data_IF_510153075747
#
_entry.id   IF_510153075747
#
_cell.length_a   1.000
_cell.length_b   1.000
_cell.length_c   1.000
_cell.angle_alpha   90.00
_cell.angle_beta   90.00
_cell.angle_gamma   90.00
#
_symmetry.space_group_name_H-M   'P 1'
#
loop_
_entity.id
_entity.type
_entity.pdbx_description
1 polymer ?
#
# COMPACT_ATOMS: atom_id res chain seq x y z
N UNK A 1 16.12 -1.65 18.09
CA UNK A 1 15.44 -0.25 16.69
C UNK A 1 16.00 0.41 16.59
N UNK A 2 16.86 0.43 15.14
CA UNK A 2 18.09 1.32 14.51
C UNK A 2 17.48 2.80 13.87
N UNK A 3 17.19 3.62 14.62
CA UNK A 3 16.20 4.82 13.71
C UNK A 3 17.78 5.32 12.79
N UNK A 4 17.29 5.21 11.14
CA UNK A 4 18.08 5.63 10.22
C UNK A 4 17.05 7.30 9.89
N UNK A 5 17.93 7.93 9.48
CA UNK A 5 17.94 9.25 8.79
C UNK A 5 18.06 9.44 7.28
N UNK A 6 17.11 9.56 6.63
CA UNK A 6 17.54 9.77 4.75
C UNK A 6 16.95 10.88 4.26
N UNK A 7 17.62 11.85 3.17
CA UNK A 7 16.99 12.88 2.24
C UNK A 7 15.87 12.91 2.57
N UNK A 8 15.00 14.13 2.64
CA UNK A 8 13.41 14.05 2.19
C UNK A 8 13.07 13.97 0.93
N UNK A 9 12.31 13.13 0.24
CA UNK A 9 11.99 13.03 -0.89
C UNK A 9 10.33 12.96 -0.96
N UNK A 10 10.15 13.77 -1.72
CA UNK A 10 8.28 13.88 -1.74
C UNK A 10 8.03 12.26 -2.50
N UNK A 11 6.94 11.74 -2.23
CA UNK A 11 6.35 10.27 -2.45
C UNK A 11 5.27 10.45 -3.34
N UNK A 12 4.74 9.38 -4.09
CA UNK A 12 3.63 9.98 -5.03
C UNK A 12 2.65 10.08 -3.85
N UNK A 13 1.95 11.19 -3.54
CA UNK A 13 1.32 11.39 -2.59
C UNK A 13 -0.61 11.24 -3.19
N UNK A 14 -1.48 11.43 -2.60
CA UNK A 14 -2.70 11.27 -2.91
C UNK A 14 -3.21 12.76 -2.28
N UNK A 15 -4.35 13.37 -2.93
CA UNK A 15 -4.00 14.64 -2.71
C UNK A 15 -5.57 14.26 -1.22
N UNK A 16 -5.49 15.09 -0.30
CA UNK A 16 -6.03 15.93 0.96
C UNK A 16 -6.09 16.82 0.52
N UNK A 17 -7.57 17.36 -0.18
CA UNK A 17 -7.64 19.00 0.00
C UNK A 17 -9.31 19.04 0.89
N UNK A 18 -9.56 20.27 1.38
CA UNK A 18 -10.29 20.84 2.32
C UNK A 18 -10.73 22.31 1.58
N UNK A 19 -11.88 22.30 1.31
CA UNK A 19 -12.24 23.76 0.78
C UNK A 19 -13.40 24.25 2.14
N UNK A 20 -13.53 25.32 2.90
CA UNK A 20 -14.10 25.50 3.52
C UNK A 20 -14.54 26.88 3.16
N UNK A 21 -15.91 27.47 3.46
CA UNK A 21 -16.86 29.12 3.27
C UNK A 21 -17.94 28.68 3.61
N UNK A 22 -18.64 30.09 3.61
CA UNK A 22 -20.06 30.25 3.75
C UNK A 22 -20.51 29.79 2.74
N UNK A 23 -22.17 29.96 2.61
CA UNK A 23 -23.06 29.22 1.93
C UNK A 23 -23.26 30.19 0.82
N UNK A 24 -22.67 29.72 -0.93
CA UNK A 24 -23.09 30.46 -1.98
C UNK A 24 -20.82 31.21 -2.68
N UNK A 25 -20.56 30.33 -1.48
CA UNK A 25 -18.50 31.12 -1.62
C UNK A 25 -18.17 30.12 -2.94
N UNK A 26 -19.11 29.03 -3.98
CA UNK A 26 -18.90 28.53 -4.68
C UNK A 26 -17.67 27.30 -4.37
N UNK A 27 -17.88 26.69 -3.13
CA UNK A 27 -17.65 25.71 -3.05
C UNK A 27 -17.30 24.22 -3.56
N UNK A 28 -18.29 23.74 -3.89
CA UNK A 28 -18.86 22.55 -5.40
C UNK A 28 -18.24 22.84 -6.40
N UNK A 29 -18.41 24.11 -7.27
CA UNK A 29 -18.00 24.61 -8.20
C UNK A 29 -16.58 24.46 -8.15
N UNK A 30 -15.60 25.12 -7.31
CA UNK A 30 -14.44 25.06 -7.21
C UNK A 30 -13.21 23.57 -6.99
N UNK A 31 -14.17 22.85 -6.73
CA UNK A 31 -14.32 21.35 -5.92
C UNK A 31 -13.92 20.47 -7.33
N UNK A 32 -14.99 20.48 -8.31
CA UNK A 32 -15.49 20.34 -9.52
C UNK A 32 -14.44 20.72 -10.65
N UNK A 33 -13.93 22.36 -10.18
CA UNK A 33 -13.03 22.78 -11.34
C UNK A 33 -11.47 21.73 -11.09
N UNK A 34 -11.08 21.97 -10.04
CA UNK A 34 -10.25 21.61 -9.44
C UNK A 34 -9.47 19.94 -9.81
N UNK A 35 -10.87 19.15 -9.45
CA UNK A 35 -10.83 17.71 -9.65
C UNK A 35 -11.02 17.24 -11.36
N UNK A 36 -11.46 18.39 -11.92
CA UNK A 36 -11.56 18.62 -13.68
C UNK A 36 -9.53 18.38 -14.15
N UNK A 37 -9.06 19.41 -13.67
CA UNK A 37 -7.93 19.65 -13.92
C UNK A 37 -6.69 18.80 -13.15
N UNK A 38 -7.48 17.82 -12.28
CA UNK A 38 -6.51 16.65 -12.09
C UNK A 38 -6.64 15.42 -12.99
N UNK A 39 -8.20 15.68 -13.59
CA UNK A 39 -8.63 14.29 -14.10
C UNK A 39 -8.59 12.77 -14.04
N UNK A 40 -9.19 12.20 -14.60
CA UNK A 40 -9.60 10.76 -14.45
C UNK A 40 -10.73 10.86 -13.92
N UNK A 41 -11.19 9.69 -13.48
CA UNK A 41 -13.06 9.35 -13.29
C UNK A 41 -13.17 10.37 -11.75
N UNK A 42 -14.26 10.92 -12.09
CA UNK A 42 -14.62 11.97 -10.30
C UNK A 42 -16.00 11.13 -9.82
N UNK A 43 -15.99 11.04 -8.86
CA UNK A 43 -16.95 10.90 -7.74
C UNK A 43 -17.52 11.96 -7.09
N UNK A 44 -18.86 12.33 -7.12
CA UNK A 44 -19.36 13.39 -6.06
C UNK A 44 -20.38 13.01 -4.82
N UNK A 45 -19.91 12.74 -3.58
CA UNK A 45 -20.59 12.12 -2.69
C UNK A 45 -21.61 13.54 -2.22
N UNK A 46 -23.23 13.45 -2.68
CA UNK A 46 -23.78 14.72 -2.26
C UNK A 46 -24.21 14.60 -0.81
N UNK A 47 -23.89 15.82 0.11
CA UNK A 47 -25.25 15.73 1.00
C UNK A 47 -26.16 17.12 1.32
N UNK A 48 -25.73 17.72 0.36
CA UNK A 48 -26.63 18.86 -0.22
C UNK A 48 -27.51 18.68 -0.98
N UNK A 49 -28.42 17.78 -0.90
CA UNK A 49 -29.66 17.16 -1.56
C UNK A 49 -29.41 17.31 -3.27
N UNK A 50 -28.32 16.33 -3.99
CA UNK A 50 -27.99 16.63 -5.26
C UNK A 50 -28.13 18.27 -5.65
N UNK A 51 -27.13 19.03 -5.16
CA UNK A 51 -27.39 20.18 -5.79
C UNK A 51 -26.15 20.17 -6.66
N UNK A 52 -25.02 19.23 -6.36
CA UNK A 52 -23.80 18.56 -6.96
C UNK A 52 -24.39 18.11 -8.95
N UNK A 53 -25.74 17.53 -9.48
CA UNK A 53 -25.94 17.47 -10.58
C UNK A 53 -26.11 18.79 -11.00
N UNK A 54 -26.54 19.88 -10.28
CA UNK A 54 -26.27 21.37 -11.43
C UNK A 54 -25.39 22.07 -12.40
N UNK A 55 -23.49 21.11 -11.85
CA UNK A 55 -22.96 21.38 -12.79
C UNK A 55 -22.61 20.47 -13.84
N UNK A 56 -23.64 19.46 -14.19
CA UNK A 56 -23.29 18.12 -15.41
C UNK A 56 -22.58 19.16 -16.80
N UNK A 57 -22.63 20.21 -17.22
CA UNK A 57 -22.24 20.80 -18.09
C UNK A 57 -20.80 21.40 -18.25
N UNK A 58 -20.65 21.51 -16.56
CA UNK A 58 -19.18 21.70 -16.47
C UNK A 58 -17.76 20.89 -16.26
N UNK A 59 -18.28 19.69 -15.21
CA UNK A 59 -17.35 18.42 -15.04
C UNK A 59 -18.32 17.16 -15.72
N UNK A 60 -17.84 16.33 -16.38
CA UNK A 60 -18.15 15.25 -16.71
C UNK A 60 -17.87 13.84 -15.16
N UNK A 61 -18.85 13.90 -14.14
CA UNK A 61 -18.85 12.98 -12.96
C UNK A 61 -19.61 11.84 -12.80
N UNK A 62 -19.61 11.48 -11.55
CA UNK A 62 -20.91 10.45 -11.40
C UNK A 62 -20.88 10.52 -9.57
N UNK A 63 -22.24 10.32 -9.58
CA UNK A 63 -23.05 11.31 -8.69
C UNK A 63 -23.30 10.12 -7.33
N UNK A 64 -23.27 10.55 -6.14
CA UNK A 64 -24.12 9.89 -5.34
C UNK A 64 -24.88 10.17 -4.00
N UNK A 65 -26.25 10.63 -3.77
CA UNK A 65 -26.62 11.11 -2.75
C UNK A 65 -26.90 10.34 -1.31
N UNK A 66 -26.21 11.28 -1.00
CA UNK A 66 -26.09 11.15 0.67
C UNK A 66 -27.14 11.32 1.35
N UNK A 67 -27.89 10.75 2.02
CA UNK A 67 -29.00 11.01 2.68
C UNK A 67 -29.43 10.71 3.96
N UNK A 68 -29.57 11.56 4.96
CA UNK A 68 -29.70 10.93 6.70
C UNK A 68 -29.91 9.63 6.78
N UNK A 69 -29.42 9.21 7.91
CA UNK A 69 -28.53 9.76 8.66
C UNK A 69 -26.95 9.45 8.53
N UNK A 70 -26.50 10.62 8.82
CA UNK A 70 -25.16 11.19 8.29
C UNK A 70 -24.02 10.61 9.25
N UNK A 71 -24.11 9.44 9.30
CA UNK A 71 -23.36 8.54 10.39
C UNK A 71 -21.36 8.38 10.01
N UNK A 72 -20.85 8.53 10.84
CA UNK A 72 -19.79 8.23 10.27
C UNK A 72 -19.08 7.13 9.53
N UNK A 73 -20.00 5.95 9.94
CA UNK A 73 -19.94 4.94 9.08
C UNK A 73 -20.29 5.16 7.36
N UNK A 74 -21.31 5.71 7.27
CA UNK A 74 -21.50 5.78 5.65
C UNK A 74 -20.91 6.66 5.04
N UNK A 75 -20.61 7.39 5.83
CA UNK A 75 -19.26 8.15 5.22
C UNK A 75 -17.81 7.41 4.98
N UNK A 76 -17.24 6.25 5.48
CA UNK A 76 -16.69 5.81 5.72
C UNK A 76 -16.88 4.49 4.09
N UNK A 77 -17.93 4.30 4.24
CA UNK A 77 -18.43 3.09 3.29
C UNK A 77 -19.00 3.81 1.60
N UNK A 78 -18.95 5.71 1.60
CA UNK A 78 -18.72 5.81 0.38
C UNK A 78 -17.35 6.31 -0.43
N UNK A 79 -16.51 6.12 1.01
CA UNK A 79 -15.35 6.28 0.51
C UNK A 79 -14.88 5.19 -0.28
N UNK A 80 -15.05 4.02 0.38
CA UNK A 80 -14.62 2.54 0.26
C UNK A 80 -15.55 2.28 -1.04
N UNK A 81 -16.36 2.74 -1.54
CA UNK A 81 -17.00 2.73 -2.58
C UNK A 81 -16.53 3.09 -4.10
N UNK A 82 -15.83 4.16 -3.76
CA UNK A 82 -15.56 5.15 -4.62
C UNK A 82 -14.02 4.35 -5.11
N UNK A 83 -13.26 3.82 -3.70
CA UNK A 83 -12.05 3.00 -4.28
C UNK A 83 -12.58 1.94 -4.91
N UNK A 84 -13.47 0.96 -4.84
CA UNK A 84 -13.80 -0.07 -5.59
C UNK A 84 -14.38 0.14 -6.63
N UNK A 85 -14.85 1.02 -7.10
CA UNK A 85 -15.48 1.29 -8.48
C UNK A 85 -14.12 1.86 -9.06
N UNK A 86 -12.62 2.21 -8.39
CA UNK A 86 -11.93 2.73 -9.15
C UNK A 86 -11.95 4.07 -9.80
N UNK A 87 -12.64 5.54 -8.81
CA UNK A 87 -12.49 6.32 -9.14
C UNK A 87 -10.80 7.36 -9.42
N UNK A 88 -10.47 7.92 -9.71
CA UNK A 88 -9.39 9.02 -9.16
C UNK A 88 -9.68 9.91 -8.80
N UNK A 89 -10.63 10.56 -8.27
CA UNK A 89 -11.14 11.90 -7.38
C UNK A 89 -12.44 11.83 -6.60
N UNK A 90 -12.61 11.69 -5.70
CA UNK A 90 -13.79 11.54 -4.33
C UNK A 90 -13.86 12.90 -3.93
N UNK A 91 -15.11 13.57 -3.85
CA UNK A 91 -15.29 14.67 -3.70
C UNK A 91 -16.49 14.71 -2.69
N UNK A 92 -16.04 14.78 -1.24
CA UNK A 92 -17.37 14.78 -0.19
C UNK A 92 -17.84 15.89 0.07
N UNK A 93 -18.80 16.07 -0.44
CA UNK A 93 -19.56 17.71 -0.37
C UNK A 93 -20.28 17.75 0.40
N UNK A 94 -20.97 17.56 1.93
CA UNK A 94 -19.97 18.63 2.56
C UNK A 94 -19.61 17.14 3.75
N UNK A 95 -18.39 17.44 4.78
CA UNK A 95 -18.31 16.64 5.54
C UNK A 95 -18.71 16.97 6.73
N UNK A 96 -19.38 18.81 6.44
CA UNK A 96 -20.14 19.71 7.97
C UNK A 96 -21.74 18.46 8.12
N UNK A 97 -21.84 17.51 7.64
CA UNK A 97 -23.44 16.60 7.79
C UNK A 97 -22.67 15.82 8.74
N UNK A 98 -21.65 15.18 8.52
CA UNK A 98 -21.10 13.90 9.46
C UNK A 98 -21.55 14.27 11.01
N UNK A 99 -20.87 15.85 10.85
CA UNK A 99 -20.25 16.37 12.38
C UNK A 99 -22.09 16.78 12.70
N UNK A 100 -22.32 17.45 12.00
CA UNK A 100 -23.55 18.23 12.72
C UNK A 100 -24.75 18.43 12.53
N UNK A 101 -25.08 17.18 10.99
CA UNK A 101 -25.75 17.00 10.32
C UNK A 101 -27.26 15.89 11.08
N UNK A 102 -27.87 15.57 10.65
CA UNK A 102 -29.63 14.39 11.34
C UNK A 102 -28.21 13.49 11.36
N UNK A 103 -28.58 12.69 12.28
CA UNK A 103 -27.89 11.41 12.98
C UNK A 103 -26.02 11.72 12.77
N UNK A 104 -25.81 12.90 12.71
CA UNK A 104 -23.83 12.64 12.58
C UNK A 104 -23.32 12.73 14.30
N UNK A 105 -21.99 13.18 14.29
CA UNK A 105 -21.40 12.94 15.60
C UNK A 105 -22.88 13.71 16.76
N UNK A 106 -22.51 14.98 16.23
CA UNK A 106 -23.16 15.49 17.69
C UNK A 106 -24.51 15.07 18.37
N UNK A 107 -25.72 15.04 17.21
CA UNK A 107 -26.74 14.42 17.41
C UNK A 107 -26.28 12.68 18.08
N UNK A 108 -25.60 11.75 17.60
CA UNK A 108 -25.20 10.66 18.29
C UNK A 108 -24.87 11.28 19.60
N UNK A 109 -24.21 12.01 20.20
CA UNK A 109 -23.50 12.64 21.54
C UNK A 109 -24.65 13.04 22.23
N UNK A 110 -25.68 13.54 21.55
CA UNK A 110 -26.84 13.79 22.33
C UNK A 110 -27.77 12.90 22.91
N UNK A 111 -27.98 11.90 21.68
CA UNK A 111 -28.84 10.70 22.40
C UNK A 111 -28.16 10.11 23.19
N UNK A 112 -26.69 9.82 23.01
CA UNK A 112 -25.71 8.61 24.18
C UNK A 112 -26.18 9.37 25.39
N UNK A 113 -26.21 10.64 25.40
CA UNK A 113 -26.11 11.38 26.89
C UNK A 113 -27.24 11.58 27.49
N UNK A 114 -28.51 11.71 26.86
CA UNK A 114 -29.85 11.51 27.29
C UNK A 114 -30.03 10.50 27.80
N UNK A 115 -29.57 9.34 27.09
CA UNK A 115 -29.84 7.84 27.58
C UNK A 115 -29.02 7.07 28.22
N UNK A 116 -27.88 6.38 27.55
CA UNK A 116 -27.33 5.31 28.42
C UNK A 116 -26.21 5.84 29.77
N UNK A 117 -26.37 7.14 29.29
CA UNK A 117 -24.82 7.92 30.12
C UNK A 117 -25.63 8.85 31.05
N UNK A 118 -26.95 9.00 31.00
CA UNK A 118 -27.82 9.59 31.66
C UNK A 118 -27.49 11.26 32.09
N UNK A 119 -26.83 11.73 31.19
CA UNK A 119 -26.70 13.34 31.02
C UNK A 119 -25.21 13.39 30.78
N UNK A 120 -24.29 12.34 30.95
CA UNK A 120 -22.65 12.38 31.41
C UNK A 120 -22.34 12.31 29.63
N UNK A 121 -22.38 13.58 29.80
CA UNK A 121 -22.09 13.80 28.05
C UNK A 121 -19.78 13.42 27.73
N UNK A 122 -19.32 13.17 28.74
CA UNK A 122 -18.11 12.75 28.69
C UNK A 122 -17.82 11.33 27.93
N UNK A 123 -19.02 10.74 28.48
CA UNK A 123 -19.00 8.81 28.58
C UNK A 123 -19.86 9.02 27.18
N UNK A 124 -20.45 9.49 26.43
CA UNK A 124 -20.79 9.57 25.25
C UNK A 124 -19.62 10.16 24.21
N UNK A 125 -19.26 11.34 24.35
CA UNK A 125 -17.79 11.47 23.65
C UNK A 125 -16.59 10.27 23.47
N UNK A 126 -16.81 9.35 24.43
CA UNK A 126 -16.01 8.09 24.63
C UNK A 126 -16.26 7.28 23.49
N UNK A 127 -17.89 7.18 22.88
CA UNK A 127 -18.20 6.20 21.92
C UNK A 127 -17.89 6.93 20.62
N UNK A 128 -18.49 8.68 20.39
CA UNK A 128 -18.17 9.13 19.40
C UNK A 128 -17.22 9.39 18.68
N UNK A 129 -16.05 10.08 19.61
CA UNK A 129 -14.71 9.91 18.85
C UNK A 129 -13.99 8.65 18.25
N UNK A 130 -13.93 7.88 18.85
CA UNK A 130 -13.35 6.53 17.78
C UNK A 130 -14.54 6.20 16.37
N UNK A 131 -15.41 6.44 16.22
CA UNK A 131 -16.19 6.40 15.10
C UNK A 131 -15.35 7.93 13.80
N UNK A 132 -15.79 8.80 14.68
CA UNK A 132 -15.31 10.24 14.19
C UNK A 132 -13.90 10.35 13.49
N UNK A 133 -12.72 9.52 14.57
CA UNK A 133 -11.27 9.15 13.84
C UNK A 133 -11.29 8.15 12.68
N UNK A 134 -11.94 6.81 12.61
CA UNK A 134 -11.82 6.00 11.56
C UNK A 134 -12.48 5.98 10.36
N UNK A 135 -13.61 7.35 10.02
CA UNK A 135 -14.18 8.34 9.13
C UNK A 135 -12.71 9.02 8.76
N UNK A 136 -11.98 10.53 9.34
CA UNK A 136 -10.90 10.70 9.28
C UNK A 136 -9.91 9.92 8.45
N UNK A 137 -9.44 8.58 9.44
CA UNK A 137 -8.49 7.61 8.88
C UNK A 137 -8.51 7.04 7.36
N UNK A 138 -10.12 6.68 7.28
CA UNK A 138 -10.11 6.65 5.99
C UNK A 138 -10.24 7.61 5.11
N UNK A 139 -10.47 8.61 5.24
CA UNK A 139 -9.49 9.82 4.07
C UNK A 139 -8.21 9.96 4.21
N UNK A 140 -7.64 10.42 4.97
CA UNK A 140 -6.10 10.59 4.94
C UNK A 140 -5.67 8.99 4.54
N UNK A 141 -6.06 7.94 4.89
CA UNK A 141 -5.65 6.43 3.55
C UNK A 141 -6.14 6.12 2.66
N UNK A 142 -7.33 6.59 1.90
CA UNK A 142 -7.35 6.52 0.46
C UNK A 142 -6.76 6.17 -0.45
N UNK A 143 -6.93 5.49 -0.83
CA UNK A 143 -6.12 4.82 -2.14
C UNK A 143 -6.43 6.14 -3.51
N UNK A 144 -7.13 7.03 -3.15
CA UNK A 144 -7.76 8.07 -4.42
C UNK A 144 -7.60 9.62 -3.81
N UNK A 145 -8.28 10.43 -5.21
CA UNK A 145 -7.49 11.33 -4.13
C UNK A 145 -8.77 12.29 -3.54
N UNK A 146 -8.68 12.99 -2.25
CA UNK A 146 -10.24 13.29 -1.61
C UNK A 146 -9.95 14.63 -1.48
N UNK A 147 -11.01 15.40 -2.42
CA UNK A 147 -11.85 16.73 -2.00
C UNK A 147 -12.96 16.31 -1.50
N UNK A 148 -12.74 17.29 0.23
CA UNK A 148 -13.96 18.03 0.79
C UNK A 148 -14.36 19.35 0.99
N UNK A 149 -15.49 19.32 1.06
CA UNK A 149 -16.28 20.86 1.38
C UNK A 149 -16.60 20.86 2.73
N UNK A 150 -16.39 22.14 3.67
CA UNK A 150 -16.99 22.67 4.70
C UNK A 150 -17.87 23.85 4.43
N UNK A 151 -18.73 23.67 5.03
CA UNK A 151 -19.77 24.90 5.65
C UNK A 151 -19.05 25.45 6.43
N UNK A 152 -19.13 26.83 6.67
CA UNK A 152 -18.27 28.07 7.55
C UNK A 152 -19.63 28.94 8.38
N UNK A 153 -19.40 29.28 9.53
CA UNK A 153 -20.31 30.19 9.82
C UNK A 153 -19.32 31.37 10.73
N UNK A 154 -19.89 32.07 10.66
CA UNK A 154 -19.57 33.33 11.56
C UNK A 154 -19.09 33.18 12.97
N UNK A 155 -17.94 33.68 12.90
CA UNK A 155 -17.28 32.89 14.68
C UNK A 155 -17.53 34.32 15.34
N UNK A 156 -18.17 34.32 16.38
CA UNK A 156 -18.38 35.40 17.50
C UNK A 156 -17.79 34.94 18.52
N UNK A 157 -17.16 35.99 19.76
CA UNK A 157 -16.75 36.13 20.68
C UNK A 157 -17.26 36.65 21.53
N UNK A 158 -17.74 36.19 23.00
CA UNK A 158 -17.99 37.48 23.96
C UNK A 158 -17.19 38.16 24.40
N UNK A 159 -16.26 39.48 24.33
CA UNK A 159 -15.57 39.67 24.99
C UNK A 159 -16.07 41.04 26.35
N UNK A 160 -15.86 40.82 27.21
CA UNK A 160 -16.16 42.01 27.97
C UNK A 160 -15.25 43.09 28.15
N UNK A 161 -16.02 44.08 28.15
CA UNK A 161 -15.29 45.94 27.74
C UNK A 161 -16.37 46.29 28.71
N UNK A 162 -15.54 46.88 30.24
CA UNK A 162 -16.03 47.86 30.97
C UNK A 162 -17.15 46.94 31.71
N UNK A 163 -17.34 45.47 31.59
CA UNK A 163 -18.72 45.39 32.61
C UNK A 163 -19.77 45.16 31.59
N UNK A 164 -19.95 45.29 30.42
CA UNK A 164 -20.76 44.73 29.00
C UNK A 164 -20.14 43.80 28.66
N UNK A 165 -20.92 42.79 28.43
CA UNK A 165 -20.68 41.79 27.11
C UNK A 165 -21.15 42.32 26.21
N UNK A 166 -20.36 42.20 25.18
CA UNK A 166 -19.86 42.66 23.71
C UNK A 166 -19.50 41.11 22.99
N UNK A 167 -20.32 41.08 21.81
CA UNK A 167 -20.24 40.13 21.00
C UNK A 167 -19.62 40.82 19.67
N UNK A 168 -18.04 40.02 19.52
CA UNK A 168 -17.25 40.80 18.53
C UNK A 168 -17.00 39.61 17.64
N UNK A 169 -17.05 40.14 16.29
CA UNK A 169 -16.90 38.40 14.82
C UNK A 169 -15.91 38.68 14.99
N UNK A 170 -15.16 37.40 14.95
CA UNK A 170 -13.51 36.73 14.79
C UNK A 170 -13.05 36.73 13.77
N UNK A 171 -13.96 36.17 12.64
CA UNK A 171 -13.97 35.34 11.51
C UNK A 171 -14.86 34.31 11.05
N UNK A 172 -14.88 33.57 9.96
CA UNK A 172 -15.53 32.59 9.59
C UNK A 172 -14.62 30.67 10.03
N UNK A 173 -15.44 29.97 10.64
CA UNK A 173 -15.14 28.76 11.52
C UNK A 173 -15.57 27.75 10.74
N UNK A 174 -14.96 26.83 10.27
CA UNK A 174 -16.04 25.36 9.49
C UNK A 174 -16.52 25.37 10.63
N UNK A 175 -17.80 24.76 10.59
CA UNK A 175 -18.65 23.51 10.66
C UNK A 175 -18.32 22.49 10.74
N UNK A 176 -17.34 21.76 11.53
CA UNK A 176 -16.71 20.67 12.29
C UNK A 176 -15.82 20.83 12.83
N UNK A 177 -15.24 19.78 13.52
CA UNK A 177 -14.83 19.22 15.31
C UNK A 177 -13.21 20.36 15.08
N UNK A 178 -13.06 20.80 15.81
CA UNK A 178 -11.92 21.82 15.55
C UNK A 178 -10.10 21.02 15.97
N UNK A 179 -9.83 21.85 14.68
CA UNK A 179 -8.53 21.16 14.32
C UNK A 179 -8.82 19.96 13.50
N UNK A 180 -9.56 19.76 12.64
CA UNK A 180 -10.01 18.89 11.52
C UNK A 180 -9.16 19.29 10.30
N UNK A 181 -8.70 20.74 10.04
CA UNK A 181 -7.64 21.34 9.07
C UNK A 181 -6.39 20.40 9.51
N UNK A 182 -6.26 20.08 10.50
CA UNK A 182 -4.76 19.67 10.54
C UNK A 182 -4.70 18.27 9.87
N UNK A 183 -5.75 17.67 9.53
CA UNK A 183 -5.96 16.25 8.81
C UNK A 183 -5.08 16.62 7.33
N UNK A 184 -5.33 17.61 6.79
CA UNK A 184 -4.92 17.87 5.26
C UNK A 184 -4.13 18.17 4.98
N UNK A 185 -3.75 18.08 3.82
CA UNK A 185 -2.48 18.72 3.04
C UNK A 185 -2.60 20.10 2.55
N UNK A 186 -3.77 20.00 2.59
CA UNK A 186 -4.07 21.88 1.73
C UNK A 186 -5.59 21.92 2.28
N UNK A 187 -5.65 23.42 2.72
CA UNK A 187 -6.75 24.30 3.39
C UNK A 187 -7.25 25.41 2.61
N UNK A 188 -8.18 25.55 2.08
CA UNK A 188 -8.72 26.88 1.06
C UNK A 188 -9.96 27.18 1.82
N UNK A 189 -10.10 28.51 2.02
CA UNK A 189 -11.10 28.79 2.81
C UNK A 189 -11.47 30.55 1.59
N UNK A 190 -12.65 29.44 1.09
CA UNK A 190 -13.46 30.53 -0.08
C UNK A 190 -14.08 32.02 1.10
N UNK A 191 -14.18 33.10 -0.40
CA UNK A 191 -14.59 34.35 0.48
C UNK A 191 -15.96 33.92 -0.40
N UNK A 192 -16.72 35.09 -0.41
CA UNK A 192 -18.19 35.24 -1.32
C UNK A 192 -17.86 35.65 -2.68
N UNK A 193 -16.73 35.66 -2.66
CA UNK A 193 -16.74 36.35 -4.43
C UNK A 193 -15.92 35.30 -5.42
N UNK A 194 -15.90 34.00 -4.08
CA UNK A 194 -15.03 32.61 -4.61
C UNK A 194 -13.75 33.32 -4.76
N UNK A 195 -12.90 33.71 -3.76
CA UNK A 195 -11.54 33.96 -3.90
C UNK A 195 -11.29 33.09 -2.67
N UNK A 196 -10.57 31.99 -3.49
CA UNK A 196 -9.96 30.93 -2.11
C UNK A 196 -8.36 31.82 -1.48
N UNK A 197 -7.79 31.19 -0.65
CA UNK A 197 -7.27 31.85 0.61
C UNK A 197 -7.14 30.64 1.78
N UNK A 198 -5.54 30.24 0.97
CA UNK A 198 -4.81 29.00 1.36
C UNK A 198 -4.44 29.38 3.03
N UNK A 199 -5.35 28.95 4.07
CA UNK A 199 -4.91 28.82 5.89
C UNK A 199 -4.01 27.76 5.67
N UNK A 200 -3.48 26.64 5.11
CA UNK A 200 -2.94 25.84 5.15
C UNK A 200 -2.61 24.99 3.73
N UNK A 201 -1.26 25.47 3.29
CA UNK A 201 -0.79 24.59 1.97
C UNK A 201 0.95 24.08 1.87
N UNK A 202 0.57 22.76 1.73
CA UNK A 202 1.53 21.90 1.98
C UNK A 202 2.47 22.11 0.25
N UNK A 203 1.68 22.42 -0.49
CA UNK A 203 2.37 22.74 -1.87
C UNK A 203 2.58 23.96 -2.40
N UNK A 204 2.54 24.82 -1.73
CA UNK A 204 3.10 26.19 -1.99
C UNK A 204 2.22 26.89 -3.31
N UNK A 205 1.46 25.96 -3.68
CA UNK A 205 0.79 26.30 -5.33
C UNK A 205 -0.34 27.49 -5.17
N UNK A 206 -1.05 27.98 -3.55
CA UNK A 206 -1.63 28.97 -3.80
C UNK A 206 -1.16 29.99 -2.76
N UNK A 207 -0.17 31.04 -3.03
CA UNK A 207 0.45 31.68 -2.24
C UNK A 207 -0.59 33.06 -2.01
N UNK A 208 -1.02 33.34 -3.11
CA UNK A 208 -1.76 34.16 -3.81
C UNK A 208 -2.88 33.84 -3.51
N UNK A 209 -4.13 34.81 -2.63
CA UNK A 209 -5.49 35.00 -2.77
C UNK A 209 -6.29 35.00 -4.32
N UNK A 210 -6.90 33.78 -4.83
CA UNK A 210 -7.26 34.46 -6.29
C UNK A 210 -8.72 33.70 -6.16
N UNK A 211 -9.42 33.11 -7.53
CA UNK A 211 -10.13 32.56 -7.75
C UNK A 211 -9.39 30.93 -8.50
N UNK A 212 -9.75 29.99 -8.48
CA UNK A 212 -9.49 28.60 -8.65
C UNK A 212 -9.99 27.93 -9.89
N UNK A 213 -9.11 27.60 -10.36
CA UNK A 213 -9.34 26.88 -12.16
C UNK A 213 -9.06 25.83 -11.87
N UNK A 214 -9.83 25.37 -13.36
CA UNK A 214 -8.97 23.82 -14.16
C UNK A 214 -7.44 23.86 -13.79
N UNK A 215 -7.06 24.99 -14.30
CA UNK A 215 -5.57 24.95 -14.47
C UNK A 215 -4.73 24.64 -12.91
N UNK A 216 -5.24 25.28 -11.67
CA UNK A 216 -4.97 24.81 -10.41
C UNK A 216 -5.18 23.31 -9.78
N UNK A 217 -6.20 22.57 -10.72
CA UNK A 217 -5.88 21.08 -10.44
C UNK A 217 -4.81 20.31 -11.34
N UNK A 218 -4.42 20.98 -12.34
CA UNK A 218 -3.38 20.47 -13.09
C UNK A 218 -1.88 20.81 -12.44
N UNK A 219 -1.46 21.71 -11.89
CA UNK A 219 -0.84 22.07 -10.78
C UNK A 219 -0.82 21.20 -9.47
N UNK A 220 -1.48 21.19 -8.68
CA UNK A 220 -1.54 19.98 -7.71
C UNK A 220 -1.22 18.88 -8.43
N UNK A 221 -1.57 18.26 -9.78
CA UNK A 221 -1.49 16.82 -10.34
C UNK A 221 -0.30 16.79 -9.92
N UNK A 222 0.65 17.85 -11.19
CA UNK A 222 2.09 17.74 -11.31
C UNK A 222 2.68 17.71 -10.09
N UNK A 223 2.39 18.65 -9.23
CA UNK A 223 2.82 18.62 -8.01
C UNK A 223 2.71 17.05 -6.96
N UNK A 224 1.22 16.49 -6.94
CA UNK A 224 1.62 15.24 -6.18
C UNK A 224 2.43 14.26 -6.99
N UNK A 225 2.90 14.39 -8.46
CA UNK A 225 3.55 13.49 -9.17
C UNK A 225 5.11 13.62 -9.12
N UNK A 226 5.68 15.03 -9.27
CA UNK A 226 6.79 15.58 -9.12
C UNK A 226 7.60 14.89 -7.88
N UNK A 227 6.44 13.94 -6.99
CA UNK A 227 7.80 13.56 -6.07
C UNK A 227 8.12 11.99 -6.66
N UNK A 228 7.73 11.46 -7.24
CA UNK A 228 8.01 10.06 -8.18
C UNK A 228 9.61 10.16 -8.65
N UNK A 229 10.22 10.92 -9.52
CA UNK A 229 11.27 11.47 -10.41
C UNK A 229 12.56 10.44 -9.72
N UNK A 230 12.80 10.54 -8.19
CA UNK A 230 13.66 10.55 -7.03
C UNK A 230 13.37 9.82 -6.40
N UNK A 231 12.39 9.26 -5.85
CA UNK A 231 12.14 8.60 -4.52
C UNK A 231 12.80 6.90 -4.40
N UNK A 232 13.64 7.27 -3.22
CA UNK A 232 14.48 5.98 -3.26
C UNK A 232 13.21 4.99 -2.63
N UNK A 233 14.23 3.50 -2.74
CA UNK A 233 13.73 2.86 -1.68
C UNK A 233 13.22 2.66 -0.32
N UNK A 234 12.16 2.55 0.52
CA UNK A 234 11.68 2.38 2.22
C UNK A 234 12.45 1.09 2.44
N UNK A 235 12.55 1.29 3.79
CA UNK A 235 13.49 0.29 4.72
C UNK A 235 12.80 -1.18 4.47
N UNK A 236 11.68 -1.68 4.61
CA UNK A 236 11.23 -2.61 3.87
C UNK A 236 11.74 -2.92 2.77
N UNK A 237 11.22 -2.62 1.63
CA UNK A 237 12.10 -2.32 0.18
C UNK A 237 13.43 -3.07 0.20
N UNK A 238 14.20 -2.28 1.36
CA UNK A 238 15.79 -2.43 1.43
C UNK A 238 15.84 -3.74 1.87
N UNK A 239 15.18 -4.20 3.06
CA UNK A 239 15.43 -5.33 3.43
C UNK A 239 15.21 -6.59 2.28
N UNK A 240 14.04 -6.44 1.94
CA UNK A 240 14.13 -7.35 0.61
C UNK A 240 14.86 -7.93 -0.23
N UNK A 241 15.48 -6.35 -0.72
CA UNK A 241 16.41 -6.63 -1.79
C UNK A 241 17.90 -6.76 -1.22
N UNK A 242 17.95 -6.21 -0.30
CA UNK A 242 19.35 -7.13 1.19
C UNK A 242 19.28 -8.65 0.63
N UNK A 243 18.25 -8.71 1.09
CA UNK A 243 18.09 -10.39 1.10
C UNK A 243 18.30 -11.32 0.21
N UNK A 244 17.30 -10.60 -0.90
CA UNK A 244 17.46 -11.50 -2.39
C UNK A 244 19.17 -11.32 -3.05
N UNK A 245 19.59 -10.25 -2.80
CA UNK A 245 21.01 -9.72 -2.70
C UNK A 245 22.05 -11.24 -1.77
N UNK A 246 21.56 -11.10 -1.17
CA UNK A 246 22.83 -12.55 0.14
C UNK A 246 21.88 -14.18 -0.95
N UNK A 247 21.12 -14.32 -0.99
CA UNK A 247 20.57 -15.45 -1.85
C UNK A 247 21.31 -15.29 -2.75
N UNK A 248 21.37 -14.70 -3.71
CA UNK A 248 21.93 -14.31 -5.19
C UNK A 248 23.59 -14.66 -5.47
N UNK A 249 24.16 -14.53 -4.03
CA UNK A 249 25.29 -14.01 -4.04
C UNK A 249 26.30 -12.83 -4.22
N UNK A 250 25.31 -11.75 -4.83
CA UNK A 250 25.68 -10.53 -5.18
C UNK A 250 26.41 -9.81 -4.09
N UNK A 251 27.36 -9.19 -4.31
CA UNK A 251 28.02 -8.20 -3.45
C UNK A 251 27.38 -6.99 -3.54
N UNK A 252 26.88 -7.05 -2.27
CA UNK A 252 26.19 -5.32 -2.54
C UNK A 252 27.21 -4.15 -2.87
N UNK A 253 28.72 -3.82 -2.20
CA UNK A 253 29.42 -2.90 -2.76
C UNK A 253 29.71 -2.44 -3.93
N UNK A 254 29.53 -3.53 -4.92
CA UNK A 254 29.93 -3.91 -6.45
C UNK A 254 28.83 -3.19 -6.62
N UNK A 255 27.52 -4.37 -6.61
CA UNK A 255 26.71 -3.52 -7.26
C UNK A 255 26.03 -2.15 -7.01
N UNK A 256 26.76 -1.40 -5.99
CA UNK A 256 26.00 -0.05 -5.49
C UNK A 256 27.49 0.78 -6.23
N UNK A 257 28.74 0.56 -6.45
CA UNK A 257 29.57 1.29 -7.06
C UNK A 257 29.18 1.47 -8.29
N UNK A 258 28.75 0.59 -9.18
CA UNK A 258 28.61 -0.08 -10.80
C UNK A 258 27.96 0.74 -11.15
N UNK A 259 26.91 1.15 -10.17
CA UNK A 259 25.71 2.11 -10.30
C UNK A 259 25.56 3.63 -10.22
N UNK A 260 26.51 3.91 -9.37
CA UNK A 260 26.42 5.23 -8.81
C UNK A 260 26.55 5.71 -7.59
N UNK A 261 25.93 4.50 -6.90
CA UNK A 261 24.34 4.41 -5.44
C UNK A 261 25.71 4.86 -4.51
N UNK A 262 25.54 4.97 -3.43
CA UNK A 262 26.50 5.12 -2.27
C UNK A 262 25.97 3.86 -1.36
N UNK A 263 24.70 3.54 -1.04
CA UNK A 263 24.16 2.01 -0.82
C UNK A 263 23.41 1.67 -1.64
N UNK A 264 22.38 0.47 -1.20
CA UNK A 264 21.30 -0.10 -1.46
C UNK A 264 19.82 1.09 -1.80
N UNK A 265 19.69 2.05 -0.57
CA UNK A 265 18.82 2.66 -0.16
C UNK A 265 18.56 4.07 -1.44
N UNK A 266 19.92 4.10 -1.91
CA UNK A 266 20.04 5.06 -3.62
C UNK A 266 18.92 3.97 -4.34
N UNK A 267 18.91 2.68 -4.81
CA UNK A 267 18.44 2.82 -5.52
C UNK A 267 16.89 3.08 -5.73
N UNK A 268 16.34 3.59 -6.86
CA UNK A 268 14.70 4.25 -7.15
C UNK A 268 13.90 3.13 -7.11
N UNK A 269 12.69 3.86 -6.60
CA UNK A 269 11.61 3.06 -6.36
C UNK A 269 10.97 2.07 -7.57
N UNK A 270 10.84 3.04 -8.67
CA UNK A 270 10.32 2.74 -9.72
C UNK A 270 10.91 1.70 -10.71
N UNK A 271 12.54 0.97 -10.07
CA UNK A 271 13.18 0.38 -10.83
C UNK A 271 12.92 -0.83 -9.41
N UNK A 272 12.60 -0.77 -8.54
CA UNK A 272 12.56 -1.80 -7.63
C UNK A 272 11.80 -3.41 -7.88
N UNK A 273 11.00 -3.48 -8.30
CA UNK A 273 10.29 -5.04 -8.73
C UNK A 273 11.07 -5.32 -10.02
N UNK A 274 11.38 -4.64 -10.71
CA UNK A 274 12.35 -5.14 -11.70
C UNK A 274 13.73 -5.90 -11.12
N UNK A 275 14.33 -4.61 -10.54
CA UNK A 275 15.29 -5.72 -9.53
C UNK A 275 15.60 -7.00 -9.13
N UNK A 276 14.45 -7.04 -8.23
CA UNK A 276 13.66 -8.01 -7.46
C UNK A 276 13.79 -9.24 -8.07
N UNK A 277 13.10 -9.13 -9.44
CA UNK A 277 12.63 -9.94 -10.51
C UNK A 277 13.87 -10.58 -10.72
N UNK A 278 14.85 -9.49 -11.66
CA UNK A 278 15.62 -10.08 -11.97
C UNK A 278 17.07 -10.66 -11.31
N UNK A 279 16.65 -10.32 -10.08
CA UNK A 279 17.68 -11.69 -8.29
C UNK A 279 17.11 -12.46 -8.63
N UNK A 280 16.11 -12.19 -8.42
CA UNK A 280 14.82 -13.98 -8.36
C UNK A 280 15.45 -14.92 -9.67
N UNK A 281 15.34 -14.00 -10.20
CA UNK A 281 15.89 -15.43 -12.07
C UNK A 281 16.98 -15.45 -11.58
N UNK A 282 18.34 -14.74 -11.09
CA UNK A 282 19.44 -15.46 -10.91
C UNK A 282 19.40 -16.57 -10.08
N UNK A 283 18.82 -16.62 -8.94
CA UNK A 283 18.97 -17.42 -7.98
C UNK A 283 18.59 -18.63 -8.31
N UNK A 284 16.95 -18.88 -8.98
CA UNK A 284 16.33 -19.64 -9.95
C UNK A 284 17.70 -20.31 -10.29
N UNK A 285 18.40 -19.82 -11.38
CA UNK A 285 18.79 -20.82 -12.23
C UNK A 285 20.16 -21.28 -11.39
N UNK A 286 21.10 -20.96 -10.37
CA UNK A 286 21.87 -20.80 -9.62
C UNK A 286 21.40 -22.31 -8.73
N UNK A 287 19.98 -22.72 -8.92
CA UNK A 287 19.68 -23.80 -7.66
C UNK A 287 19.04 -24.64 -9.13
N UNK A 288 18.83 -24.21 -10.52
CA UNK A 288 18.57 -25.38 -11.26
C UNK A 288 19.84 -25.75 -11.87
N UNK A 289 20.76 -25.13 -11.51
CA UNK A 289 22.16 -25.53 -11.94
C UNK A 289 22.67 -26.30 -11.03
N UNK A 290 22.74 -26.24 -9.91
CA UNK A 290 22.90 -26.79 -8.56
C UNK A 290 22.43 -28.74 -8.93
N UNK A 291 21.17 -28.07 -9.36
CA UNK A 291 20.48 -29.51 -9.12
C UNK A 291 20.61 -30.35 -10.38
N UNK A 292 20.90 -29.97 -11.39
CA UNK A 292 21.10 -30.35 -12.67
C UNK A 292 22.61 -31.36 -12.84
N UNK A 293 23.83 -30.82 -11.68
CA UNK A 293 25.29 -31.28 -11.74
C UNK A 293 24.87 -31.95 -10.46
N UNK A 294 24.18 -32.18 -9.28
CA UNK A 294 23.84 -33.51 -8.22
C UNK A 294 23.46 -34.74 -9.10
N UNK A 295 22.52 -34.19 -10.29
CA UNK A 295 21.69 -35.50 -11.14
C UNK A 295 23.45 -35.81 -12.05
N UNK A 296 23.66 -35.08 -12.84
CA UNK A 296 24.74 -36.06 -13.62
C UNK A 296 25.73 -36.72 -12.38
N UNK A 297 26.02 -36.46 -11.54
CA UNK A 297 27.02 -37.12 -10.22
C UNK A 297 26.23 -38.17 -10.11
N UNK A 298 25.09 -38.32 -9.49
CA UNK A 298 24.09 -39.37 -10.04
C UNK A 298 23.81 -40.31 -10.74
N UNK A 299 23.70 -39.88 -12.21
CA UNK A 299 24.30 -40.52 -12.94
C UNK A 299 24.87 -41.27 -12.89
N UNK A 300 26.36 -40.50 -13.60
CA UNK A 300 28.00 -41.15 -13.41
C UNK A 300 27.79 -41.91 -11.86
N UNK A 301 27.74 -41.99 -11.04
CA UNK A 301 28.01 -43.01 -9.88
C UNK A 301 26.92 -44.33 -10.23
N UNK A 302 26.28 -44.24 -10.93
CA UNK A 302 25.22 -45.06 -11.17
C UNK A 302 25.43 -45.97 -13.06
N UNK A 303 25.92 -45.60 -13.37
CA UNK A 303 26.50 -45.94 -14.64
C UNK A 303 28.01 -46.65 -14.65
N UNK A 304 28.54 -45.92 -13.40
CA UNK A 304 30.04 -46.94 -12.77
C UNK A 304 29.50 -48.17 -12.19
N UNK A 305 28.76 -47.95 -11.20
CA UNK A 305 27.89 -49.07 -10.47
C UNK A 305 27.69 -50.19 -12.00
N UNK A 306 26.96 -49.64 -12.89
CA UNK A 306 26.52 -50.90 -13.77
C UNK A 306 27.33 -51.41 -14.63
N UNK A 307 28.96 -50.55 -14.73
CA UNK A 307 29.98 -50.77 -15.45
C UNK A 307 30.39 -51.99 -14.81
N UNK A 308 30.52 -51.97 -13.24
CA UNK A 308 31.23 -52.55 -12.32
C UNK A 308 30.31 -54.21 -12.13
N UNK A 309 29.01 -54.00 -12.04
CA UNK A 309 28.52 -55.48 -11.99
C UNK A 309 28.24 -55.93 -13.17
N UNK A 310 28.64 -55.44 -14.30
CA UNK A 310 29.25 -56.29 -15.43
C UNK A 310 30.06 -56.74 -15.66
N UNK A 311 31.19 -56.26 -15.56
CA UNK A 311 32.66 -56.59 -14.73
C UNK A 311 32.43 -57.92 -13.99
N UNK A 312 31.90 -57.71 -12.67
CA UNK A 312 31.82 -58.43 -11.24
C UNK A 312 30.91 -60.10 -12.15
N UNK A 313 29.70 -59.90 -13.44
CA UNK A 313 29.51 -61.07 -13.58
C UNK A 313 30.64 -61.82 -14.35
N UNK A 314 30.89 -60.97 -15.28
CA UNK A 314 32.17 -61.88 -15.70
C UNK A 314 33.41 -62.47 -14.93
N UNK A 315 33.61 -61.86 -13.71
CA UNK A 315 34.56 -62.35 -12.89
C UNK A 315 33.87 -63.90 -12.42
N UNK A 316 32.59 -63.78 -12.12
CA UNK A 316 32.00 -65.22 -11.40
C UNK A 316 31.90 -66.31 -12.50
N UNK A 317 31.59 -65.58 -13.72
CA UNK A 317 31.45 -66.60 -14.65
C UNK A 317 32.70 -67.71 -14.90
N UNK A 318 34.27 -66.47 -14.80
CA UNK A 318 35.76 -67.18 -14.68
C UNK A 318 36.11 -67.74 -13.57
N UNK A 319 35.24 -67.47 -12.60
CA UNK A 319 35.83 -67.99 -11.14
C UNK A 319 36.13 -69.81 -11.72
N UNK A 320 37.16 -69.75 -10.43
CA UNK A 320 37.88 -71.35 -10.45
C UNK A 320 37.73 -71.91 -9.33
N UNK A 321 37.47 -70.89 -8.24
CA UNK A 321 37.39 -71.21 -6.50
C UNK A 321 36.24 -70.85 -6.15
N UNK A 322 35.60 -71.23 -5.27
CA UNK A 322 34.21 -70.37 -4.50
C UNK A 322 35.06 -69.54 -3.85
N UNK A 323 36.25 -69.01 -3.18
CA UNK A 323 36.53 -68.14 -2.53
C UNK A 323 36.94 -66.65 -4.03
N UNK A 324 36.83 -67.27 -5.12
CA UNK A 324 36.63 -66.10 -5.63
C UNK A 324 35.91 -65.60 -5.80
N UNK A 325 34.29 -65.70 -5.13
CA UNK A 325 32.91 -65.09 -5.29
C UNK A 325 32.77 -64.27 -3.84
N UNK A 326 33.54 -64.29 -2.88
CA UNK A 326 33.70 -63.52 -1.86
C UNK A 326 33.47 -62.03 -2.05
N UNK A 327 34.62 -61.68 -3.65
CA UNK A 327 35.00 -60.12 -3.49
C UNK A 327 33.49 -59.68 -4.21
N UNK A 328 32.73 -60.31 -5.52
CA UNK A 328 31.66 -59.62 -5.60
C UNK A 328 30.62 -59.68 -4.80
N UNK A 329 30.34 -60.28 -3.94
CA UNK A 329 29.36 -60.42 -2.98
C UNK A 329 29.42 -59.62 -1.96
N UNK A 330 30.72 -59.30 -1.35
CA UNK A 330 31.09 -58.26 -0.35
C UNK A 330 31.26 -56.95 -0.94
N UNK A 331 31.52 -56.71 -2.38
CA UNK A 331 31.74 -55.51 -2.92
C UNK A 331 30.18 -54.84 -2.80
N UNK A 332 28.78 -55.78 -3.70
CA UNK A 332 27.69 -55.38 -3.89
C UNK A 332 26.83 -55.10 -3.05
N UNK A 333 26.82 -55.31 -1.52
CA UNK A 333 26.69 -55.62 -0.24
C UNK A 333 25.41 -54.16 -0.31
N UNK A 334 24.09 -54.46 0.02
CA UNK A 334 23.23 -53.13 0.28
C UNK A 334 22.89 -52.52 -1.44
N UNK A 335 23.46 -52.53 -2.04
CA UNK A 335 23.48 -52.24 -3.49
C UNK A 335 22.03 -52.46 -4.31
N UNK A 336 21.50 -52.05 -5.58
CA UNK A 336 20.92 -52.39 -6.05
C UNK A 336 20.83 -53.64 -6.77
N UNK A 337 22.12 -54.04 -6.92
CA UNK A 337 22.73 -55.41 -7.44
C UNK A 337 22.74 -56.59 -6.77
N UNK A 338 22.94 -56.51 -5.53
CA UNK A 338 22.98 -57.31 -4.30
C UNK A 338 22.28 -58.25 -5.16
N UNK A 339 21.24 -58.80 -5.14
CA UNK A 339 20.66 -60.07 -5.22
C UNK A 339 20.78 -60.47 -6.34
N UNK A 340 21.09 -59.52 -7.25
CA UNK A 340 21.81 -60.42 -8.53
C UNK A 340 22.67 -60.95 -8.98
N UNK A 341 23.49 -60.23 -7.54
CA UNK A 341 25.34 -60.97 -7.85
C UNK A 341 25.53 -61.92 -7.12
N UNK A 342 24.46 -62.32 -6.02
CA UNK A 342 24.53 -63.77 -5.08
C UNK A 342 23.70 -64.40 -6.03
N UNK A 343 22.29 -64.16 -6.45
CA UNK A 343 22.24 -65.36 -7.39
C UNK A 343 22.99 -65.42 -8.49
N UNK A 344 23.92 -64.97 -9.44
CA UNK A 344 24.95 -65.61 -10.15
C UNK A 344 25.72 -66.63 -9.32
N UNK A 345 26.44 -65.91 -8.25
CA UNK A 345 27.19 -66.47 -7.46
C UNK A 345 26.98 -67.71 -7.35
N UNK A 346 25.63 -67.96 -6.29
CA UNK A 346 24.59 -69.36 -6.66
C UNK A 346 24.55 -70.14 -7.35
N UNK A 347 24.12 -69.69 -8.55
CA UNK A 347 23.90 -70.38 -9.88
C UNK A 347 25.41 -71.23 -10.26
N UNK A 348 26.93 -70.02 -10.55
CA UNK A 348 28.18 -70.67 -10.85
C UNK A 348 28.55 -71.96 -9.98
N UNK A 349 28.27 -71.72 -8.60
CA UNK A 349 28.69 -72.68 -7.53
C UNK A 349 28.10 -73.90 -8.12
N UNK A 350 26.73 -73.63 -8.37
CA UNK A 350 26.03 -75.27 -8.27
C UNK A 350 25.85 -75.83 -9.87
N UNK A 351 26.50 -74.69 -10.45
CA UNK A 351 27.10 -75.61 -12.02
C UNK A 351 28.70 -76.28 -11.83
N UNK A 352 29.43 -76.05 -11.05
CA UNK A 352 30.84 -75.94 -10.95
C UNK A 352 30.87 -77.19 -9.67
N UNK A 353 29.88 -77.61 -9.11
CA UNK A 353 29.84 -78.40 -8.32
C UNK A 353 30.53 -78.20 -6.85
N UNK A 354 30.36 -76.71 -6.88
CA UNK A 354 31.43 -76.22 -5.57
C UNK A 354 30.39 -76.46 -4.57
N UNK A 355 30.14 -77.20 -3.31
CA UNK A 355 29.67 -77.69 -2.09
C UNK A 355 30.49 -76.68 -0.86
N UNK A 356 29.52 -75.08 -0.78
CA UNK A 356 29.85 -74.24 0.94
C UNK A 356 29.84 -75.79 1.43
#
# INVERSE_FOLDING_TARGET
MTVFFKKAERKNAKLRLAIAGPTGSGKTFTALLLAKGMGGRIAVADTENSSAELYEDLVEFEHANIQPPYTPEKFIQVIKAAEQANFDTLILDSITHEWSGVGGCLEIVDQLAAGPFKGNSWGAWSQVTPRHRKFIDAMLQSSINIIVTMRSKMETIQTNDNGKKKVEKVGMKAEQRDGIEYEFTTVLDLTHDNIAIATKDRSRLFLDPRQLGEHDGVLLKQWLLSGSANACINGNQFLELEHLMHQAGIDIANYCARRGLNSLHDVKQQIFEETCDGIKKIIQQNQQAQQANEQRLIEQQEKTLENEYQLALKHIESAIRISDLDYPTNYFKGTKYEQNILNACTAKSDMEGWTA
#
